data_IF_873616764651
#
_entry.id   IF_873616764651
#
_cell.length_a   1.000
_cell.length_b   1.000
_cell.length_c   1.000
_cell.angle_alpha   90.00
_cell.angle_beta   90.00
_cell.angle_gamma   90.00
#
_symmetry.space_group_name_H-M   'P 1'
#
loop_
_entity.id
_entity.type
_entity.pdbx_description
1 polymer ?
#
# COMPACT_ATOMS: atom_id res chain seq x y z
N UNK A 1 -3.34 -11.41 0.63
CA UNK A 1 -3.83 -11.13 -0.88
C UNK A 1 -2.94 -9.93 -1.13
N UNK A 2 -3.09 -9.32 -2.63
CA UNK A 2 -2.69 -8.33 -2.91
C UNK A 2 -3.21 -7.44 -3.93
N UNK A 3 -3.10 -6.02 -4.19
CA UNK A 3 -3.92 -5.45 -4.83
C UNK A 3 -2.67 -4.31 -5.44
N UNK A 4 -2.97 -4.24 -6.78
CA UNK A 4 -1.83 -3.46 -7.44
C UNK A 4 -2.24 -2.91 -8.52
N UNK A 5 -1.63 -1.94 -9.21
CA UNK A 5 -1.56 -0.90 -10.15
C UNK A 5 -2.96 0.41 -9.34
N UNK A 6 -2.66 0.69 -8.68
CA UNK A 6 -3.09 1.83 -7.47
C UNK A 6 -2.38 2.62 -7.79
N UNK A 7 -3.52 3.86 -8.49
CA UNK A 7 -2.82 5.31 -9.00
C UNK A 7 -2.03 5.91 -7.56
N UNK A 8 -1.00 6.82 -8.22
CA UNK A 8 -0.06 7.16 -7.22
C UNK A 8 -1.20 8.17 -5.42
N UNK A 9 -1.33 9.03 -6.74
CA UNK A 9 -3.01 9.75 -5.48
C UNK A 9 -3.65 8.90 -4.56
N UNK A 10 -4.17 8.16 -5.24
CA UNK A 10 -4.73 7.59 -4.47
C UNK A 10 -4.36 6.30 -3.64
N UNK A 11 -2.85 5.79 -3.74
CA UNK A 11 -2.20 4.81 -2.30
C UNK A 11 -2.22 5.86 -1.53
N UNK A 12 -1.72 7.12 -2.07
CA UNK A 12 -0.83 8.44 -0.99
C UNK A 12 -2.86 8.76 0.15
N UNK A 13 -3.80 8.47 -0.71
CA UNK A 13 -4.92 8.83 0.06
C UNK A 13 -4.99 7.62 1.09
N UNK A 14 -4.90 6.63 0.70
CA UNK A 14 -5.34 5.36 1.78
C UNK A 14 -4.21 5.66 2.51
N UNK A 15 -3.31 5.74 2.38
CA UNK A 15 -1.60 5.47 3.33
C UNK A 15 -2.23 6.34 4.51
N UNK A 16 -2.33 7.50 3.91
CA UNK A 16 -2.91 8.93 4.85
C UNK A 16 -4.25 8.28 5.64
N UNK A 17 -5.33 8.08 5.07
CA UNK A 17 -6.88 7.52 5.43
C UNK A 17 -6.23 5.89 6.94
N UNK A 18 -5.32 5.73 6.38
CA UNK A 18 -5.02 4.32 7.21
C UNK A 18 -4.77 4.57 8.51
N UNK A 19 -3.59 5.78 8.35
CA UNK A 19 -2.38 6.48 9.90
C UNK A 19 -3.44 6.68 10.33
N UNK A 20 -4.47 7.85 9.95
CA UNK A 20 -5.73 8.49 10.25
C UNK A 20 -7.00 7.51 11.49
N UNK A 21 -6.56 6.16 10.73
CA UNK A 21 -7.38 5.24 10.94
C UNK A 21 -6.73 3.97 12.12
N UNK A 22 -5.56 4.72 13.06
CA UNK A 22 -4.84 4.28 13.84
C UNK A 22 -3.22 3.15 13.45
N UNK A 23 -3.46 2.68 12.00
CA UNK A 23 -2.23 2.13 11.48
C UNK A 23 -0.87 3.02 11.80
N UNK A 24 -0.04 2.23 12.08
CA UNK A 24 1.46 2.85 12.49
C UNK A 24 2.44 2.29 11.74
N UNK A 25 2.97 3.19 10.89
CA UNK A 25 4.29 2.95 9.95
C UNK A 25 5.36 2.17 11.02
N UNK A 26 5.33 1.35 10.73
CA UNK A 26 6.36 0.05 12.05
C UNK A 26 8.14 0.10 10.46
N UNK A 27 7.98 -0.25 9.59
CA UNK A 27 9.06 0.12 9.10
C UNK A 27 8.48 0.81 7.13
N UNK A 28 9.64 1.72 6.81
CA UNK A 28 9.73 2.02 5.41
C UNK A 28 10.86 2.21 5.17
N UNK A 29 11.34 2.35 3.40
CA UNK A 29 11.83 2.38 2.65
C UNK A 29 13.00 3.76 3.08
N UNK A 30 14.05 3.06 3.08
CA UNK A 30 15.25 4.51 3.95
C UNK A 30 15.33 5.56 3.40
N UNK A 31 15.02 6.93 4.42
CA UNK A 31 14.69 8.02 4.29
C UNK A 31 15.90 8.57 3.65
N UNK A 32 16.92 8.12 3.67
CA UNK A 32 17.96 8.96 3.24
C UNK A 32 19.02 7.95 1.77
N UNK A 33 17.81 7.11 1.50
CA UNK A 33 17.87 6.99 -0.47
C UNK A 33 17.75 7.79 -1.07
N UNK A 34 18.46 8.01 -2.27
CA UNK A 34 18.40 8.87 -3.47
C UNK A 34 17.39 8.93 -4.28
N UNK A 35 17.00 7.69 -4.39
CA UNK A 35 16.11 6.75 -5.20
C UNK A 35 14.53 7.26 -4.32
N UNK A 36 14.29 7.16 -3.43
CA UNK A 36 13.57 7.35 -2.70
C UNK A 36 12.11 8.24 -2.90
N UNK A 37 11.06 7.72 -3.16
CA UNK A 37 9.86 8.83 -4.01
C UNK A 37 10.13 9.23 -5.37
N UNK A 38 11.27 8.41 -6.08
CA UNK A 38 11.43 8.52 -7.25
C UNK A 38 11.72 7.71 -8.40
N UNK A 39 12.10 6.51 -7.84
CA UNK A 39 12.02 5.14 -8.48
C UNK A 39 11.47 3.94 -7.20
N UNK A 40 11.38 4.16 -6.32
CA UNK A 40 10.67 2.91 -5.45
C UNK A 40 10.15 3.84 -4.32
N UNK A 41 9.57 3.60 -3.32
CA UNK A 41 8.84 3.39 -1.99
C UNK A 41 8.45 2.61 -1.20
N UNK A 42 8.69 2.19 0.05
CA UNK A 42 7.49 1.28 0.41
C UNK A 42 7.32 1.67 2.01
N UNK A 43 6.39 1.36 2.45
CA UNK A 43 5.59 1.57 4.09
C UNK A 43 5.21 -0.28 4.40
N UNK A 44 5.79 -0.34 5.61
CA UNK A 44 5.36 -1.05 6.33
C UNK A 44 4.05 -0.86 7.81
N UNK A 45 2.75 -1.16 7.64
CA UNK A 45 2.15 -0.51 8.44
C UNK A 45 1.52 -1.89 9.22
N UNK A 46 1.83 -1.23 10.72
CA UNK A 46 1.07 -2.32 11.65
C UNK A 46 0.24 -1.78 12.38
N UNK A 47 -1.34 -2.46 12.48
CA UNK A 47 -2.29 -2.38 13.56
C UNK A 47 -2.75 -3.63 14.46
N UNK A 48 -2.30 -3.53 15.61
CA UNK A 48 -2.67 -5.36 16.28
C UNK A 48 -1.94 -6.05 16.09
N UNK A 49 -2.55 -7.58 15.50
CA UNK A 49 -2.18 -8.01 14.95
C UNK A 49 -1.83 -8.03 13.44
N UNK A 50 -2.37 -7.14 12.71
CA UNK A 50 -2.78 -7.02 11.01
C UNK A 50 -1.42 -6.44 10.49
N UNK A 51 -0.96 -6.79 9.91
CA UNK A 51 0.38 -6.00 8.43
C UNK A 51 -0.57 -5.53 7.66
N UNK A 52 0.26 -4.48 6.92
CA UNK A 52 0.37 -4.17 5.45
C UNK A 52 1.73 -3.88 5.11
N UNK A 53 1.88 -4.43 3.59
CA UNK A 53 2.83 -3.60 2.97
C UNK A 53 2.22 -3.20 1.51
N UNK A 54 2.75 -1.77 1.65
CA UNK A 54 2.95 -1.05 0.85
C UNK A 54 4.42 -0.74 -0.62
N UNK A 55 3.81 -1.40 -1.53
CA UNK A 55 5.41 -0.81 -2.11
C UNK A 55 5.06 -0.12 -3.72
N UNK A 56 5.76 0.90 -3.76
CA UNK A 56 5.65 2.23 -4.79
C UNK A 56 6.67 2.17 -5.87
N UNK A 57 6.42 2.01 -7.06
CA UNK A 57 7.38 2.08 -8.12
C UNK A 57 7.20 3.20 -9.26
N UNK A 58 8.32 3.84 -9.59
CA UNK A 58 7.39 4.90 -11.16
C UNK A 58 7.42 3.72 -12.11
N UNK A 59 7.07 2.57 -12.05
CA UNK A 59 6.57 1.55 -13.30
C UNK A 59 5.36 0.64 -12.83
N UNK A 60 5.12 0.92 -11.74
CA UNK A 60 3.89 -0.14 -11.12
C UNK A 60 2.92 0.60 -10.42
N UNK A 61 3.20 1.74 -9.69
CA UNK A 61 2.68 2.43 -9.16
C UNK A 61 2.67 1.95 -7.86
N UNK A 62 1.01 2.16 -6.61
CA UNK A 62 0.95 1.50 -5.45
C UNK A 62 1.18 0.24 -5.26
N UNK A 63 1.54 -0.65 -4.76
CA UNK A 63 0.67 -2.41 -4.61
C UNK A 63 0.71 -2.35 -3.20
N UNK A 64 -0.34 -2.70 -2.70
CA UNK A 64 -0.67 -3.00 -1.09
C UNK A 64 -1.24 -4.67 -0.91
N UNK A 65 -0.17 -5.13 -0.27
CA UNK A 65 -0.54 -6.58 0.19
C UNK A 65 -0.69 -6.30 1.97
N UNK A 66 -1.57 -7.67 2.14
CA UNK A 66 -1.38 -7.88 3.53
C UNK A 66 -2.27 -9.61 3.77
N UNK A 67 -2.99 -9.40 4.77
CA UNK A 67 -3.97 -10.58 4.66
C UNK A 67 -5.51 -10.04 4.53
N UNK A 68 -6.43 -11.58 3.77
CA UNK A 68 -7.07 -10.90 2.70
C UNK A 68 -8.26 -10.45 3.68
N UNK A 69 -8.61 -10.43 4.89
CA UNK A 69 -9.90 -9.65 5.53
C UNK A 69 -9.34 -8.18 5.47
N UNK A 70 -7.91 -8.19 5.49
CA UNK A 70 -7.58 -6.46 5.88
C UNK A 70 -7.90 -6.20 4.40
N UNK A 71 -7.34 -6.57 3.13
CA UNK A 71 -7.26 -6.16 1.73
C UNK A 71 -9.19 -6.20 1.19
N UNK A 72 -9.31 -6.95 1.75
CA UNK A 72 -10.86 -6.59 1.32
C UNK A 72 -11.78 -5.86 2.40
N UNK A 73 -11.49 -5.58 3.67
CA UNK A 73 -12.00 -4.14 4.06
C UNK A 73 -11.25 -2.60 3.61
N UNK A 74 -9.96 -2.31 2.68
CA UNK A 74 -9.57 -1.94 2.18
C UNK A 74 -10.46 -1.55 0.56
N UNK A 75 -10.34 -2.65 -0.16
CA UNK A 75 -11.42 -2.51 -0.90
C UNK A 75 -12.40 -1.85 -0.84
N UNK A 76 -13.20 -2.46 -0.33
CA UNK A 76 -14.64 -1.51 -0.13
C UNK A 76 -14.56 -0.25 0.40
N UNK A 77 -13.81 -0.23 1.70
CA UNK A 77 -13.35 1.45 2.31
C UNK A 77 -12.83 2.46 1.49
N UNK A 78 -12.19 2.11 0.15
CA UNK A 78 -11.56 2.73 -0.82
C UNK A 78 -12.43 2.63 -2.18
N UNK A 79 -13.49 1.58 -2.46
CA UNK A 79 -14.02 1.34 -3.46
C UNK A 79 -12.92 1.06 -4.77
N UNK A 80 -11.98 0.34 -4.10
CA UNK A 80 -10.91 -0.43 -5.34
C UNK A 80 -11.48 -1.36 -6.22
N UNK A 81 -10.98 -1.18 -7.34
CA UNK A 81 -11.23 -1.88 -8.33
C UNK A 81 -10.54 -3.54 -8.21
N UNK A 82 -10.62 -4.55 -7.80
CA UNK A 82 -9.69 -5.28 -7.54
C UNK A 82 -9.19 -6.26 -9.40
N UNK A 83 -8.66 -5.65 -10.16
CA UNK A 83 -7.44 -6.13 -10.83
C UNK A 83 -6.79 -7.04 -10.79
N UNK A 84 -7.26 -7.62 -10.41
CA UNK A 84 -6.47 -9.33 -10.33
C UNK A 84 -5.18 -9.04 -11.43
N UNK A 85 -3.90 -9.29 -11.59
CA UNK A 85 -2.91 -9.75 -12.07
C UNK A 85 -3.45 -11.09 -13.44
N UNK A 86 -3.62 -10.89 -14.50
CA UNK A 86 -3.57 -11.48 -15.47
C UNK A 86 -2.50 -12.27 -15.57
N UNK A 87 -2.30 -13.30 -15.09
CA UNK A 87 -0.75 -14.13 -15.42
C UNK A 87 -1.05 -14.58 -17.19
N UNK A 88 -0.04 -13.58 -18.11
CA UNK A 88 0.14 -13.92 -19.25
C UNK A 88 1.35 -14.61 -19.15
#
# INVERSE_FOLDING_TARGET
MKIENIETERGNEILAGLRKAGWKIAKQYNRLAFDKGIDFDSYTLKKCQQTLHFEWSNWFEWEIEGDDDVIQSLIVSFQLSEKTASKR
#
